data_IF_561953782955
#
_entry.id   IF_561953782955
#
_cell.length_a   1.000
_cell.length_b   1.000
_cell.length_c   1.000
_cell.angle_alpha   90.00
_cell.angle_beta   90.00
_cell.angle_gamma   90.00
#
_symmetry.space_group_name_H-M   'P 1'
#
loop_
_entity.id
_entity.type
_entity.pdbx_description
1 polymer ?
#
# COMPACT_ATOMS: atom_id res chain seq x y z
N UNK A 1 21.30 -28.48 7.80
CA UNK A 1 21.62 -27.11 7.46
C UNK A 1 21.23 -26.55 5.91
N UNK A 2 21.98 -27.48 4.91
CA UNK A 2 21.96 -27.23 3.25
C UNK A 2 20.31 -27.55 3.00
N UNK A 3 19.76 -28.56 3.45
CA UNK A 3 18.74 -28.97 3.30
C UNK A 3 17.53 -28.11 3.68
N UNK A 4 17.49 -27.70 4.79
CA UNK A 4 16.61 -26.33 5.42
C UNK A 4 16.80 -25.13 4.63
N UNK A 5 17.99 -24.82 4.19
CA UNK A 5 17.99 -23.95 3.54
C UNK A 5 17.32 -23.84 1.90
N UNK A 6 17.65 -25.04 1.02
CA UNK A 6 16.64 -24.87 -0.17
C UNK A 6 15.79 -25.34 0.25
N UNK A 7 15.24 -25.89 1.15
CA UNK A 7 13.93 -25.83 1.28
C UNK A 7 12.96 -24.34 1.19
N UNK A 8 13.64 -23.71 2.48
CA UNK A 8 13.61 -22.27 2.73
C UNK A 8 13.11 -21.07 1.48
N UNK A 9 14.29 -21.38 0.43
CA UNK A 9 14.03 -20.40 -0.47
C UNK A 9 13.24 -21.32 -1.58
N UNK A 10 12.77 -22.32 -1.62
CA UNK A 10 11.54 -22.89 -2.62
C UNK A 10 10.50 -22.49 -2.25
N UNK A 11 10.04 -22.02 -0.66
CA UNK A 11 8.77 -21.95 0.23
C UNK A 11 8.57 -20.37 -0.21
N UNK A 12 9.41 -19.56 0.12
CA UNK A 12 9.69 -18.41 -0.19
C UNK A 12 9.09 -17.80 -1.38
N UNK A 13 9.37 -18.62 -2.21
CA UNK A 13 9.71 -18.35 -4.07
C UNK A 13 8.99 -16.92 -4.26
N UNK A 14 10.02 -16.17 -3.81
CA UNK A 14 10.13 -14.88 -4.18
C UNK A 14 10.43 -13.95 -5.43
N UNK A 15 10.66 -14.56 -6.54
CA UNK A 15 10.71 -15.06 -8.16
C UNK A 15 8.96 -14.82 -8.71
N UNK A 16 8.03 -15.50 -8.10
CA UNK A 16 6.51 -15.42 -8.36
C UNK A 16 5.64 -14.92 -6.98
N UNK A 17 6.58 -14.53 -5.93
CA UNK A 17 5.64 -13.61 -5.05
C UNK A 17 6.30 -12.42 -4.93
N UNK A 18 6.47 -12.09 -5.55
CA UNK A 18 7.44 -10.17 -4.98
C UNK A 18 6.84 -9.07 -4.22
N UNK A 19 5.52 -9.22 -3.85
CA UNK A 19 4.89 -8.35 -3.07
C UNK A 19 4.64 -7.34 -3.29
N UNK A 20 5.24 -6.48 -2.03
CA UNK A 20 5.23 -5.19 -2.13
C UNK A 20 6.72 -4.47 -2.97
N UNK A 21 7.63 -5.81 -3.51
CA UNK A 21 8.43 -4.70 -4.21
C UNK A 21 8.24 -4.40 -5.50
N UNK A 22 7.05 -5.48 -6.25
CA UNK A 22 6.91 -5.56 -7.47
C UNK A 22 5.61 -4.72 -7.56
N UNK A 23 4.39 -4.43 -6.58
CA UNK A 23 3.36 -3.63 -6.35
C UNK A 23 4.06 -2.06 -6.75
N UNK A 24 5.49 -1.65 -5.91
CA UNK A 24 5.88 -0.13 -5.75
C UNK A 24 6.87 -0.30 -7.02
N UNK A 25 6.98 -1.23 -7.88
CA UNK A 25 7.39 -1.42 -9.43
C UNK A 25 6.37 -0.17 -10.43
N UNK A 26 5.22 -1.10 -9.94
CA UNK A 26 4.33 -1.14 -10.95
C UNK A 26 3.81 0.60 -10.47
N UNK A 27 3.34 1.18 -9.38
CA UNK A 27 3.45 2.22 -9.36
C UNK A 27 4.20 2.92 -9.68
N UNK A 28 5.46 3.30 -9.64
CA UNK A 28 6.74 3.70 -10.30
C UNK A 28 6.74 4.17 -11.49
N UNK A 29 6.19 3.16 -11.99
CA UNK A 29 6.37 3.20 -14.06
C UNK A 29 4.92 3.57 -14.53
N UNK A 30 3.92 4.00 -13.70
CA UNK A 30 2.54 4.33 -13.69
C UNK A 30 2.43 5.27 -13.86
N UNK A 31 2.84 5.82 -12.26
CA UNK A 31 2.08 7.29 -11.63
C UNK A 31 2.28 8.28 -12.38
N UNK A 32 1.33 9.31 -12.62
CA UNK A 32 1.50 10.11 -13.42
C UNK A 32 1.46 11.60 -12.60
N UNK A 33 2.31 12.83 -12.91
CA UNK A 33 1.86 14.04 -12.67
C UNK A 33 1.92 14.65 -10.98
N UNK A 34 0.20 14.78 -10.71
CA UNK A 34 0.24 14.89 -9.57
C UNK A 34 -0.88 13.91 -8.69
N UNK A 35 -0.66 12.58 -9.56
CA UNK A 35 -1.54 11.53 -8.79
C UNK A 35 -0.53 11.24 -7.48
N UNK A 36 -1.51 10.72 -6.30
CA UNK A 36 -1.93 10.89 -5.00
C UNK A 36 -1.71 9.72 -4.40
N UNK A 37 -1.15 9.58 -3.76
CA UNK A 37 -1.07 7.80 -3.02
C UNK A 37 -1.09 7.35 -1.28
N UNK A 38 -2.14 6.51 -1.11
CA UNK A 38 -2.79 6.76 -0.07
C UNK A 38 -2.62 4.94 0.48
N UNK A 39 -2.13 4.82 1.31
CA UNK A 39 -2.03 3.50 2.57
C UNK A 39 -3.25 3.14 3.28
N UNK A 40 -3.65 2.19 3.07
CA UNK A 40 -4.86 2.03 4.26
C UNK A 40 -4.18 1.23 5.55
N UNK A 41 -2.75 0.55 5.71
CA UNK A 41 -2.19 -0.11 6.43
C UNK A 41 -1.21 0.21 6.67
N UNK A 42 -0.49 0.47 7.79
CA UNK A 42 0.83 0.72 8.72
C UNK A 42 1.50 -0.28 8.37
N UNK A 43 1.09 -1.82 8.62
CA UNK A 43 2.12 -2.88 7.85
C UNK A 43 2.89 -3.17 6.96
N UNK A 44 2.21 -2.04 5.53
CA UNK A 44 2.70 -2.01 4.43
C UNK A 44 2.89 -0.89 4.08
N UNK A 45 2.56 0.29 4.58
CA UNK A 45 2.97 1.74 4.46
C UNK A 45 4.48 2.08 4.66
N UNK A 46 5.50 1.93 5.33
CA UNK A 46 6.72 1.70 5.69
C UNK A 46 7.80 0.86 4.65
N UNK A 47 6.98 -0.41 4.16
CA UNK A 47 7.55 -0.77 3.08
C UNK A 47 7.57 -0.12 1.78
N UNK A 48 6.37 0.14 1.20
CA UNK A 48 5.52 1.07 0.42
C UNK A 48 7.21 2.25 0.30
N UNK A 49 6.76 3.33 1.43
CA UNK A 49 7.63 4.28 1.26
C UNK A 49 9.38 4.15 1.35
N UNK A 50 9.65 2.70 1.46
CA UNK A 50 10.78 2.27 0.90
C UNK A 50 10.75 2.01 -0.40
N UNK A 51 10.15 1.57 -1.15
CA UNK A 51 10.79 1.27 -2.33
C UNK A 51 10.11 2.58 -3.39
N UNK A 52 9.36 3.59 -2.97
CA UNK A 52 8.73 4.57 -3.77
C UNK A 52 9.60 5.67 -4.12
N UNK A 53 9.89 5.45 -5.42
CA UNK A 53 10.75 6.22 -6.44
C UNK A 53 9.84 7.63 -7.24
N UNK A 54 7.98 7.45 -6.97
CA UNK A 54 7.62 8.75 -7.51
C UNK A 54 7.49 10.12 -7.62
N UNK A 55 8.40 10.05 -5.82
CA UNK A 55 8.69 11.50 -5.75
C UNK A 55 7.55 12.04 -4.81
N UNK A 56 6.41 11.27 -4.72
CA UNK A 56 5.48 11.58 -4.21
C UNK A 56 5.20 11.31 -3.25
N UNK A 57 5.24 12.24 -1.90
CA UNK A 57 5.10 11.36 -0.31
C UNK A 57 3.84 10.36 -0.40
N UNK A 58 3.53 9.05 0.37
CA UNK A 58 2.47 8.40 0.31
C UNK A 58 2.38 8.65 1.35
N UNK A 59 0.80 8.89 2.08
CA UNK A 59 -0.15 9.39 3.15
C UNK A 59 -0.62 7.83 3.71
N UNK A 60 -0.54 7.49 4.91
CA UNK A 60 -1.11 6.75 5.91
C UNK A 60 -2.73 7.45 6.17
N UNK A 61 -3.96 6.63 5.40
CA UNK A 61 -5.08 6.35 6.11
C UNK A 61 -5.04 5.99 7.74
N UNK A 62 -5.22 6.27 8.55
CA UNK A 62 -5.65 6.33 9.98
C UNK A 62 -6.60 7.50 11.06
N UNK A 63 -7.96 6.76 10.34
CA UNK A 63 -8.69 7.30 10.88
C UNK A 63 -9.27 7.83 12.67
N UNK A 64 -8.30 6.78 13.53
CA UNK A 64 -7.82 6.61 14.90
C UNK A 64 -7.29 6.79 15.03
N UNK A 65 -6.49 6.57 16.40
CA UNK A 65 -5.24 5.98 16.71
C UNK A 65 -4.82 4.39 16.81
N UNK A 66 -4.03 5.09 16.28
CA UNK A 66 -2.73 3.96 16.19
C UNK A 66 -2.21 3.00 17.24
N UNK A 67 -2.24 1.64 17.26
CA UNK A 67 -1.61 0.77 18.33
C UNK A 67 -0.32 1.25 18.40
N UNK A 68 0.94 1.29 19.08
CA UNK A 68 1.95 1.24 19.46
C UNK A 68 2.89 0.31 18.65
N UNK A 69 2.73 -1.03 18.32
CA UNK A 69 3.15 -1.76 17.54
C UNK A 69 2.69 -1.43 16.34
N UNK A 70 1.83 -0.42 15.48
CA UNK A 70 1.72 0.04 14.04
C UNK A 70 3.09 1.28 13.71
N UNK A 71 3.91 0.78 14.40
CA UNK A 71 4.94 1.55 13.87
C UNK A 71 4.88 3.56 14.32
N UNK A 72 4.05 3.21 15.05
CA UNK A 72 3.84 5.04 15.48
C UNK A 72 5.23 5.85 15.80
N UNK A 73 6.07 5.24 16.35
CA UNK A 73 7.44 5.77 16.61
C UNK A 73 7.88 6.58 15.41
N UNK A 74 7.59 5.78 14.17
CA UNK A 74 8.36 6.34 13.08
C UNK A 74 7.57 7.26 12.10
N UNK A 75 6.44 7.44 12.57
CA UNK A 75 5.15 8.40 11.85
C UNK A 75 5.36 9.53 12.21
N UNK A 76 5.38 10.70 11.29
CA UNK A 76 4.65 12.29 11.50
C UNK A 76 3.26 12.46 11.43
N UNK A 77 2.53 13.87 11.39
CA UNK A 77 1.42 13.78 11.43
C UNK A 77 1.79 14.44 9.94
N UNK A 78 2.89 14.45 9.25
CA UNK A 78 2.73 14.89 7.82
C UNK A 78 2.51 13.30 7.24
N UNK A 79 2.40 12.07 7.37
CA UNK A 79 2.48 11.42 6.94
C UNK A 79 1.15 10.25 7.26
N UNK A 80 0.23 11.34 7.74
CA UNK A 80 -1.30 10.44 8.41
C UNK A 80 -2.15 11.42 7.69
N UNK A 81 -3.10 10.74 6.90
CA UNK A 81 -4.31 11.41 6.73
C UNK A 81 -5.67 10.59 7.48
N UNK A 82 -6.50 11.52 8.32
CA UNK A 82 -8.09 11.05 9.06
C UNK A 82 -8.96 10.96 8.55
N UNK A 83 -8.87 11.89 7.11
CA UNK A 83 -10.06 12.18 6.49
C UNK A 83 -10.22 12.19 4.78
N UNK A 84 -10.53 11.07 4.41
CA UNK A 84 -10.29 11.23 2.73
C UNK A 84 -10.47 12.10 1.72
N UNK A 85 -11.21 13.28 2.57
CA UNK A 85 -11.94 14.16 2.14
C UNK A 85 -10.55 15.26 2.10
N UNK A 86 -10.01 15.43 2.96
CA UNK A 86 -8.72 16.31 3.47
C UNK A 86 -7.38 16.11 2.38
N UNK A 87 -7.81 14.76 2.25
CA UNK A 87 -6.05 14.42 1.19
C UNK A 87 -6.73 14.16 -0.32
N UNK A 88 -7.68 14.67 -0.77
CA UNK A 88 -8.25 14.37 -2.56
C UNK A 88 -9.15 15.02 -2.65
N UNK A 89 -9.41 15.66 -3.79
CA UNK A 89 -10.86 16.14 -3.84
C UNK A 89 -11.39 16.36 -5.81
N UNK A 90 -12.05 16.84 -5.78
CA UNK A 90 -12.51 16.89 -7.60
C UNK A 90 -11.59 16.63 -8.25
N UNK A 91 -11.51 15.98 -9.06
CA UNK A 91 -10.11 16.08 -10.55
C UNK A 91 -8.59 15.21 -9.98
N UNK A 92 -8.66 14.37 -8.55
CA UNK A 92 -7.78 13.80 -8.26
C UNK A 92 -7.47 12.56 -8.70
N UNK A 93 -6.61 12.41 -9.26
CA UNK A 93 -5.98 10.39 -9.13
C UNK A 93 -5.20 10.09 -7.50
N UNK A 94 -6.05 8.57 -7.62
CA UNK A 94 -5.29 8.34 -5.99
C UNK A 94 -4.84 7.10 -6.60
N UNK A 95 -3.81 6.56 -6.28
CA UNK A 95 -3.31 5.18 -5.95
C UNK A 95 -3.32 4.88 -4.52
N UNK A 96 -4.64 3.82 -4.45
CA UNK A 96 -5.11 3.13 -3.12
C UNK A 96 -4.02 2.52 -3.03
N UNK A 97 -3.27 1.72 -1.70
CA UNK A 97 -2.01 0.58 -0.91
C UNK A 97 -3.09 -0.36 -0.30
N UNK A 98 -3.48 -1.23 -0.15
CA UNK A 98 -3.62 -2.17 0.85
C UNK A 98 -3.15 -3.61 0.94
N UNK A 99 -3.88 -4.28 2.01
CA UNK A 99 -3.06 -5.72 2.02
C UNK A 99 -4.19 -6.90 1.93
N UNK A 100 -4.34 -8.22 1.74
CA UNK A 100 -5.36 -8.99 2.11
C UNK A 100 -4.79 -9.62 3.63
N UNK A 101 -4.11 -9.79 3.79
CA UNK A 101 -3.04 -10.47 4.67
C UNK A 101 -3.26 -9.52 6.43
N UNK A 102 -2.58 -9.63 7.45
CA UNK A 102 -2.39 -9.67 8.75
C UNK A 102 -2.24 -7.28 8.44
N UNK A 103 -3.21 -6.88 9.19
CA UNK A 103 -3.29 -5.32 9.25
C UNK A 103 -3.83 -5.09 7.80
N UNK A 104 -4.83 -5.62 7.47
CA UNK A 104 -5.97 -5.59 6.14
C UNK A 104 -6.66 -4.90 6.74
N UNK A 105 -6.98 -3.26 6.25
CA UNK A 105 -7.89 -2.43 6.19
C UNK A 105 -8.50 -1.77 5.28
N UNK A 106 -9.87 -2.19 4.86
CA UNK A 106 -10.22 -1.88 3.54
C UNK A 106 -11.26 -0.83 4.18
N UNK A 107 -11.45 0.38 4.20
CA UNK A 107 -12.22 1.11 4.54
C UNK A 107 -13.22 1.68 3.88
N UNK A 108 -14.57 1.92 4.09
CA UNK A 108 -15.64 2.40 2.80
C UNK A 108 -14.73 3.49 2.41
N UNK A 109 -14.42 3.77 1.03
CA UNK A 109 -14.10 5.06 0.28
C UNK A 109 -15.34 5.33 0.19
N UNK A 110 -15.36 7.03 0.27
CA UNK A 110 -15.92 8.18 0.05
C UNK A 110 -16.94 7.88 -1.61
N UNK A 111 -18.37 7.97 -1.66
CA UNK A 111 -19.12 7.85 -2.98
C UNK A 111 -18.95 8.54 -4.03
N UNK A 112 -17.50 9.48 -4.27
CA UNK A 112 -16.89 10.46 -5.25
C UNK A 112 -15.83 10.06 -5.61
N UNK A 113 -15.39 8.75 -4.80
CA UNK A 113 -14.22 7.86 -5.75
C UNK A 113 -14.83 6.25 -6.46
N UNK A 114 -15.24 7.18 -7.32
CA UNK A 114 -16.43 6.30 -8.13
C UNK A 114 -16.02 4.77 -9.04
N UNK A 115 -14.72 5.30 -9.80
CA UNK A 115 -14.26 4.59 -10.31
C UNK A 115 -12.78 4.17 -10.28
N UNK A 116 -12.41 2.80 -9.71
CA UNK A 116 -11.72 1.65 -9.83
C UNK A 116 -11.39 1.78 -11.48
N UNK A 117 -10.25 2.60 -11.78
CA UNK A 117 -9.78 2.38 -12.73
C UNK A 117 -8.92 0.89 -13.64
N UNK A 118 -8.23 0.89 -12.56
CA UNK A 118 -7.56 -0.62 -12.51
C UNK A 118 -7.49 -1.12 -10.93
N UNK A 119 -7.15 -2.52 -10.80
CA UNK A 119 -6.92 -3.11 -9.97
C UNK A 119 -6.07 -4.27 -9.67
N UNK A 120 -4.92 -4.37 -9.50
CA UNK A 120 -3.28 -5.33 -9.62
C UNK A 120 -3.21 -5.98 -8.10
N UNK A 121 -3.04 -6.84 -7.60
CA UNK A 121 -2.62 -7.78 -6.75
C UNK A 121 -1.47 -8.54 -7.39
N UNK A 122 -0.32 -8.39 -5.64
CA UNK A 122 0.71 -8.50 -5.97
C UNK A 122 1.15 -10.03 -5.12
N UNK A 123 1.01 -10.87 -4.62
CA UNK A 123 1.41 -11.90 -3.78
C UNK A 123 2.56 -11.68 -3.09
N UNK A 124 2.67 -11.84 -1.51
CA UNK A 124 3.96 -11.51 -0.92
C UNK A 124 4.67 -12.72 -0.44
N UNK A 125 5.41 -12.79 -0.36
CA UNK A 125 6.20 -14.11 -0.08
C UNK A 125 5.68 -14.81 1.20
N UNK A 126 5.77 -13.53 2.39
CA UNK A 126 5.30 -13.55 3.22
C UNK A 126 3.62 -13.79 3.58
N UNK A 127 3.28 -14.98 3.95
CA UNK A 127 1.68 -15.78 3.86
C UNK A 127 0.85 -15.17 5.00
N UNK A 128 1.79 -14.55 6.22
CA UNK A 128 1.07 -13.62 7.21
C UNK A 128 0.61 -11.92 6.46
N UNK A 129 1.40 -11.71 5.66
CA UNK A 129 0.70 -10.18 4.75
C UNK A 129 0.12 -10.56 3.56
N UNK A 130 -0.25 -11.83 3.31
CA UNK A 130 -0.90 -12.44 1.90
C UNK A 130 -0.88 -11.26 0.92
N UNK A 131 -1.44 -11.40 0.04
CA UNK A 131 -1.31 -9.83 -1.46
C UNK A 131 -0.93 -8.57 -1.02
N UNK A 132 -0.26 -7.86 -1.73
CA UNK A 132 -0.16 -6.63 -1.52
C UNK A 132 -1.27 -5.98 -2.62
N UNK A 133 -2.65 -5.54 -2.28
CA UNK A 133 -3.09 -4.92 -3.15
C UNK A 133 -3.31 -3.16 -3.72
N UNK A 134 -3.06 -2.96 -5.48
CA UNK A 134 -2.70 -1.22 -6.02
C UNK A 134 -4.23 -1.20 -6.48
N UNK A 135 -4.90 0.00 -6.42
CA UNK A 135 -6.25 -0.31 -6.86
C UNK A 135 -5.91 1.72 -7.26
N UNK A 136 -6.75 2.23 -8.47
CA UNK A 136 -6.36 3.28 -8.76
C UNK A 136 -7.76 3.72 -9.17
N UNK A 137 -7.81 5.27 -8.46
CA UNK A 137 -9.14 5.63 -8.47
C UNK A 137 -9.15 7.37 -9.06
N UNK A 138 -10.25 7.78 -9.80
CA UNK A 138 -10.69 8.87 -10.01
C UNK A 138 -11.31 9.66 -9.04
N UNK A 139 -11.24 10.58 -8.38
CA UNK A 139 -12.11 11.43 -7.55
C UNK A 139 -12.98 12.55 -8.49
N UNK A 140 -14.46 12.55 -8.12
CA UNK A 140 -15.35 12.93 -9.14
C UNK A 140 -15.82 14.48 -8.33
#
# INVERSE_FOLDING_TARGET
MLISYFNFWQQTDIKDKPGMAKAAEYINENHQGDDKILITSSFVFFTFKYYNETGKQPILYAPGELSHFSGTALLTDNDISKDFNAFAGPGDMVWLISTTGFGNFQPELPNDWQQEIEQQSFPDSNSVKGDILVEKYLVE
#
